data_IF_968283582784
#
_entry.id   IF_968283582784
#
_cell.length_a   1.000
_cell.length_b   1.000
_cell.length_c   1.000
_cell.angle_alpha   90.00
_cell.angle_beta   90.00
_cell.angle_gamma   90.00
#
_symmetry.space_group_name_H-M   'P 1'
#
loop_
_entity.id
_entity.type
_entity.pdbx_description
1 polymer ?
#
# COMPACT_ATOMS: atom_id res chain seq x y z
N UNK A 1 26.17 -5.61 5.54
CA UNK A 1 26.71 -6.35 6.77
C UNK A 1 25.89 -7.81 5.90
N UNK A 2 27.35 -9.11 5.85
CA UNK A 2 26.55 -10.29 5.06
C UNK A 2 25.73 -10.71 5.75
N UNK A 3 24.84 -11.84 5.56
CA UNK A 3 23.98 -12.50 6.31
C UNK A 3 24.43 -13.61 6.98
N UNK A 4 25.41 -14.36 6.23
CA UNK A 4 26.19 -15.50 6.57
C UNK A 4 27.25 -14.74 7.55
N UNK A 5 28.05 -13.80 7.84
CA UNK A 5 28.67 -13.35 8.68
C UNK A 5 27.85 -13.02 10.11
N UNK A 6 26.89 -13.15 10.26
CA UNK A 6 25.90 -13.30 11.11
C UNK A 6 25.32 -14.49 11.53
N UNK A 7 26.47 -15.61 11.43
CA UNK A 7 25.80 -17.03 11.57
C UNK A 7 25.39 -17.29 13.35
N UNK A 8 24.57 -16.80 13.79
CA UNK A 8 24.04 -16.99 15.39
C UNK A 8 22.23 -17.00 14.81
N UNK A 9 21.99 -18.23 15.39
CA UNK A 9 20.35 -18.70 15.34
C UNK A 9 19.86 -17.93 15.75
N UNK A 10 20.30 -17.10 16.90
CA UNK A 10 19.47 -15.90 17.65
C UNK A 10 19.26 -14.24 17.05
N UNK A 11 19.91 -14.81 16.20
CA UNK A 11 20.34 -13.08 15.26
C UNK A 11 19.53 -13.51 14.00
N UNK A 12 19.19 -14.43 13.18
CA UNK A 12 18.75 -15.06 12.41
C UNK A 12 17.09 -14.76 13.11
N UNK A 13 16.25 -15.82 13.69
CA UNK A 13 15.53 -15.46 14.38
C UNK A 13 14.90 -14.06 14.27
N UNK A 14 15.96 -13.07 15.13
CA UNK A 14 15.15 -11.90 15.74
C UNK A 14 15.08 -10.96 14.22
N UNK A 15 16.10 -11.34 13.06
CA UNK A 15 15.50 -10.67 12.04
C UNK A 15 14.67 -10.87 11.23
N UNK A 16 14.26 -12.23 11.31
CA UNK A 16 12.97 -12.93 10.38
C UNK A 16 11.48 -12.04 11.78
N UNK A 17 11.71 -12.50 12.62
CA UNK A 17 10.66 -11.88 13.68
C UNK A 17 10.78 -10.35 13.51
N UNK A 18 11.68 -9.22 12.86
CA UNK A 18 11.29 -7.96 12.58
C UNK A 18 11.09 -7.87 11.41
N UNK A 19 11.39 -8.53 10.20
CA UNK A 19 11.13 -8.55 9.07
C UNK A 19 9.33 -8.98 8.61
N UNK A 20 8.83 -10.04 9.62
CA UNK A 20 7.49 -10.31 9.79
C UNK A 20 6.40 -9.32 10.66
N UNK A 21 6.97 -8.89 11.54
CA UNK A 21 6.31 -7.81 12.17
C UNK A 21 6.28 -6.03 11.58
N UNK A 22 7.12 -6.07 10.11
CA UNK A 22 7.26 -4.85 9.65
C UNK A 22 6.37 -5.48 8.19
N UNK A 23 6.52 -6.34 7.37
CA UNK A 23 5.31 -7.36 6.77
C UNK A 23 4.05 -7.14 7.38
N UNK A 24 3.32 -7.33 8.51
CA UNK A 24 2.38 -7.43 9.02
C UNK A 24 1.74 -5.76 9.29
N UNK A 25 2.65 -4.68 10.16
CA UNK A 25 2.56 -3.79 9.81
C UNK A 25 2.05 -2.62 8.22
N UNK A 26 3.05 -3.31 7.90
CA UNK A 26 2.44 -2.94 6.24
C UNK A 26 0.94 -3.59 5.37
N UNK A 27 0.72 -4.79 5.74
CA UNK A 27 -0.36 -5.17 5.66
C UNK A 27 -1.48 -4.49 6.08
N UNK A 28 -1.44 -4.10 7.36
CA UNK A 28 -2.33 -3.34 8.08
C UNK A 28 -2.73 -1.75 7.23
N UNK A 29 -1.57 -1.39 7.32
CA UNK A 29 -1.26 0.24 6.43
C UNK A 29 -2.25 0.08 4.80
N UNK A 30 -1.96 -0.93 4.01
CA UNK A 30 -2.55 -0.79 3.09
C UNK A 30 -3.76 -1.49 2.98
N UNK A 31 -4.43 -2.55 4.08
CA UNK A 31 -5.59 -3.13 4.26
C UNK A 31 -6.33 -1.71 4.75
N UNK A 32 -6.04 -0.81 5.65
CA UNK A 32 -6.43 0.63 6.21
C UNK A 32 -7.01 1.22 4.64
N UNK A 33 -5.78 1.99 3.87
CA UNK A 33 -5.73 2.28 2.52
C UNK A 33 -7.25 1.86 1.64
N UNK A 34 -7.39 0.73 1.51
CA UNK A 34 -8.55 -0.07 0.84
C UNK A 34 -9.83 -0.02 1.47
N UNK A 35 -10.04 -0.17 2.93
CA UNK A 35 -10.88 0.11 3.59
C UNK A 35 -11.73 2.01 3.01
N UNK A 36 -10.48 2.87 3.39
CA UNK A 36 -10.61 4.40 2.97
C UNK A 36 -11.35 4.59 1.72
N UNK A 37 -10.58 3.75 0.57
CA UNK A 37 -10.91 3.66 -0.71
C UNK A 37 -11.99 3.59 -1.41
N UNK A 38 -12.24 2.02 -0.80
CA UNK A 38 -13.60 1.29 -1.34
C UNK A 38 -14.85 1.94 -1.14
N UNK A 39 -15.29 2.58 -0.55
CA UNK A 39 -16.47 3.08 -0.76
C UNK A 39 -16.61 3.99 -2.41
N UNK A 40 -15.85 4.50 -2.95
CA UNK A 40 -15.57 4.89 -4.06
C UNK A 40 -15.59 4.10 -5.11
N UNK A 41 -16.33 2.80 -4.85
CA UNK A 41 -16.63 1.94 -6.12
C UNK A 41 -18.24 1.90 -6.17
N UNK A 42 -18.69 2.67 -5.31
CA UNK A 42 -20.28 2.17 -5.50
C UNK A 42 -20.94 3.21 -4.85
N UNK A 43 -20.03 4.29 -4.71
CA UNK A 43 -20.69 5.63 -4.07
C UNK A 43 -20.86 6.58 -5.15
N UNK A 44 -22.24 7.50 -5.57
CA UNK A 44 -22.32 8.44 -6.37
C UNK A 44 -22.21 9.78 -5.49
N UNK A 45 -21.46 10.83 -6.59
CA UNK A 45 -20.46 12.13 -5.92
C UNK A 45 -21.06 13.02 -6.79
N UNK A 46 -22.43 13.25 -6.10
CA UNK A 46 -23.31 14.20 -6.56
C UNK A 46 -22.90 15.62 -6.02
N UNK A 47 -22.62 16.13 -5.03
CA UNK A 47 -22.66 17.54 -4.37
C UNK A 47 -20.79 17.49 -4.14
N UNK A 48 -20.95 18.83 -3.94
CA UNK A 48 -19.38 19.43 -3.69
C UNK A 48 -18.72 18.79 -2.50
N UNK A 49 -20.00 18.90 -1.25
CA UNK A 49 -19.62 17.75 -0.02
C UNK A 49 -18.85 16.54 -0.55
N UNK A 50 -19.47 15.72 -1.01
CA UNK A 50 -19.21 14.33 -1.23
C UNK A 50 -18.01 14.20 -1.74
N UNK A 51 -17.63 15.34 -2.83
CA UNK A 51 -16.27 15.08 -3.05
C UNK A 51 -15.22 15.58 -2.51
N UNK A 52 -15.04 16.46 -1.86
CA UNK A 52 -14.60 17.02 -0.68
C UNK A 52 -14.43 15.76 0.21
N UNK A 53 -14.90 14.99 0.46
CA UNK A 53 -14.85 14.27 1.09
C UNK A 53 -13.78 13.12 0.38
N UNK A 54 -14.22 12.72 -0.89
CA UNK A 54 -13.60 12.07 -1.78
C UNK A 54 -12.33 12.21 -1.74
N UNK A 55 -11.97 13.67 -1.80
CA UNK A 55 -10.21 14.53 -1.65
C UNK A 55 -10.09 13.57 -0.79
N UNK A 56 -10.64 13.99 0.44
CA UNK A 56 -9.88 13.85 1.65
C UNK A 56 -9.02 12.68 2.04
N UNK A 57 -10.17 11.32 1.56
CA UNK A 57 -10.24 10.40 1.58
C UNK A 57 -9.00 9.82 0.74
N UNK A 58 -8.82 10.55 -0.56
CA UNK A 58 -7.50 10.11 -1.53
C UNK A 58 -6.02 10.33 -0.59
N UNK A 59 -6.64 11.57 0.05
CA UNK A 59 -4.72 12.01 0.45
C UNK A 59 -4.56 11.17 2.11
N UNK A 60 -6.05 10.91 2.78
CA UNK A 60 -5.62 10.38 3.78
C UNK A 60 -4.98 8.31 3.39
N UNK A 61 -5.53 7.87 2.42
CA UNK A 61 -4.73 7.03 1.56
C UNK A 61 -3.58 6.73 1.50
N UNK A 62 -3.38 8.18 0.55
CA UNK A 62 -1.80 8.76 -0.03
C UNK A 62 -0.96 8.34 1.35
N UNK A 63 -1.55 9.32 2.13
CA UNK A 63 0.21 8.69 3.29
C UNK A 63 -0.15 7.92 4.23
N UNK A 64 -0.97 6.95 4.05
CA UNK A 64 -0.82 5.72 4.45
C UNK A 64 -0.09 4.66 3.92
N UNK A 65 -0.26 4.80 2.41
CA UNK A 65 0.74 3.98 1.81
C UNK A 65 2.23 4.71 1.49
N UNK A 66 2.31 5.97 1.58
CA UNK A 66 3.53 6.57 2.06
C UNK A 66 4.18 5.87 3.11
N UNK A 67 3.80 5.75 4.18
CA UNK A 67 4.24 5.52 5.45
C UNK A 67 5.05 3.87 5.28
N UNK A 68 3.91 3.34 4.77
CA UNK A 68 3.72 2.09 4.38
C UNK A 68 5.69 1.75 3.65
N UNK A 69 5.27 2.53 2.32
CA UNK A 69 6.56 2.19 1.33
C UNK A 69 7.66 2.62 2.17
N UNK A 70 8.08 3.90 2.64
CA UNK A 70 8.93 4.67 3.58
C UNK A 70 9.25 3.04 4.92
N UNK A 71 8.58 2.78 5.32
CA UNK A 71 9.23 1.76 6.36
C UNK A 71 9.31 0.20 5.51
N UNK A 72 9.28 -0.05 4.33
CA UNK A 72 9.55 -1.26 3.93
C UNK A 72 10.95 -0.92 3.43
N UNK A 73 11.74 0.66 2.82
CA UNK A 73 12.57 0.98 2.07
C UNK A 73 13.45 1.14 3.36
N UNK A 74 13.19 1.95 4.19
CA UNK A 74 14.20 1.86 5.13
C UNK A 74 14.71 0.64 6.27
N UNK A 75 13.81 -0.36 6.24
CA UNK A 75 14.49 -1.06 7.55
C UNK A 75 14.18 -2.41 6.64
N UNK A 76 14.33 -2.22 5.48
CA UNK A 76 14.57 -3.89 4.42
C UNK A 76 15.78 -4.05 4.18
N UNK A 77 16.63 -5.10 4.24
CA UNK A 77 16.94 -5.68 3.02
C UNK A 77 16.18 -5.92 1.63
N UNK A 78 16.61 -6.15 0.84
CA UNK A 78 15.38 -6.26 -0.34
C UNK A 78 15.58 -7.49 -0.66
N UNK A 79 14.69 -7.86 -0.73
CA UNK A 79 14.09 -9.23 -1.54
C UNK A 79 13.48 -8.84 -2.28
N UNK A 80 12.97 -9.91 -3.02
CA UNK A 80 12.35 -9.85 -4.30
C UNK A 80 10.91 -9.51 -4.30
N UNK A 81 9.94 -10.40 -3.12
CA UNK A 81 8.76 -9.80 -2.67
C UNK A 81 9.02 -8.31 -1.93
N UNK A 82 9.76 -7.81 -1.58
CA UNK A 82 9.97 -6.35 -0.54
C UNK A 82 9.80 -5.20 -2.19
N UNK A 83 10.63 -5.42 -3.19
CA UNK A 83 10.75 -4.66 -4.21
C UNK A 83 9.19 -4.82 -5.27
N UNK A 84 8.50 -5.79 -5.16
CA UNK A 84 7.51 -6.08 -5.64
C UNK A 84 6.14 -5.39 -4.78
N UNK A 85 6.22 -5.55 -3.55
CA UNK A 85 5.49 -4.87 -2.18
C UNK A 85 5.46 -2.94 -2.88
N UNK A 86 6.96 -2.76 -2.46
CA UNK A 86 7.18 -1.30 -3.03
C UNK A 86 6.64 -0.69 -4.48
N UNK A 87 6.96 -1.54 -5.25
CA UNK A 87 6.91 -0.76 -6.67
C UNK A 87 4.77 -0.92 -6.84
N UNK A 88 4.14 -1.94 -5.86
CA UNK A 88 2.81 -2.32 -6.13
C UNK A 88 2.10 -0.81 -5.39
N UNK A 89 2.75 -0.75 -4.22
CA UNK A 89 2.47 0.24 -3.27
C UNK A 89 2.57 1.90 -3.79
N UNK A 90 3.81 2.03 -4.76
CA UNK A 90 4.61 3.48 -5.38
C UNK A 90 3.33 3.55 -6.18
N UNK A 91 2.63 2.42 -7.15
CA UNK A 91 2.36 2.43 -8.80
C UNK A 91 0.84 2.99 -8.12
N UNK A 92 0.34 2.75 -6.88
CA UNK A 92 -0.59 3.22 -6.23
C UNK A 92 -1.05 4.66 -6.17
N UNK A 93 0.17 4.55 -5.25
CA UNK A 93 -0.03 6.01 -4.94
C UNK A 93 0.10 7.41 -6.20
N UNK A 94 1.04 6.94 -7.09
CA UNK A 94 1.02 7.38 -8.21
C UNK A 94 -0.47 7.69 -9.10
N UNK A 95 -1.13 6.92 -8.86
CA UNK A 95 -2.85 6.63 -9.67
C UNK A 95 -3.26 7.68 -8.58
N UNK A 96 -3.36 7.54 -7.55
CA UNK A 96 -4.09 8.09 -6.52
C UNK A 96 -3.67 10.06 -6.72
N UNK A 97 -2.65 10.26 -7.06
CA UNK A 97 -2.13 11.12 -7.14
C UNK A 97 -2.59 11.59 -8.28
N UNK A 98 -2.87 10.89 -9.02
CA UNK A 98 -3.14 11.58 -10.57
C UNK A 98 -5.22 12.04 -9.96
N UNK A 99 -5.53 11.10 -9.84
CA UNK A 99 -6.94 11.28 -9.12
C UNK A 99 -6.89 12.67 -8.10
N UNK A 100 -6.11 13.19 -7.85
CA UNK A 100 -5.84 14.29 -7.05
C UNK A 100 -5.94 15.35 -7.19
N UNK A 101 -4.53 15.40 -8.67
CA UNK A 101 -4.03 16.24 -9.50
C UNK A 101 -5.57 16.98 -10.24
N UNK A 102 -6.15 15.81 -11.12
CA UNK A 102 -7.71 15.80 -11.70
C UNK A 102 -8.50 17.04 -10.87
N UNK A 103 -8.71 16.47 -9.57
CA UNK A 103 -9.75 17.01 -8.72
C UNK A 103 -9.30 18.47 -8.13
N UNK A 104 -8.09 19.10 -8.67
CA UNK A 104 -8.07 20.31 -8.89
C UNK A 104 -8.15 21.38 -9.82
N UNK A 105 -8.58 20.96 -10.79
CA UNK A 105 -9.31 21.31 -12.09
C UNK A 105 -10.76 21.88 -12.04
N UNK A 106 -10.83 22.96 -12.02
CA UNK A 106 -12.05 23.57 -11.92
C UNK A 106 -13.47 22.84 -12.10
N UNK A 107 -13.54 22.18 -13.69
CA UNK A 107 -14.32 21.12 -14.10
C UNK A 107 -13.70 19.83 -14.07
N UNK A 108 -13.86 19.17 -13.25
CA UNK A 108 -13.26 17.85 -13.68
C UNK A 108 -14.11 16.79 -13.81
N UNK A 109 -13.72 15.49 -14.36
CA UNK A 109 -14.57 14.49 -15.05
C UNK A 109 -14.22 13.24 -13.37
N UNK A 110 -15.58 13.13 -12.58
CA UNK A 110 -15.83 12.40 -11.43
C UNK A 110 -15.24 10.88 -11.91
N UNK A 111 -15.40 10.67 -13.16
CA UNK A 111 -15.80 9.09 -13.25
C UNK A 111 -14.10 9.12 -13.69
N UNK A 112 -13.10 9.64 -14.45
CA UNK A 112 -11.56 9.59 -14.32
C UNK A 112 -11.75 9.63 -12.83
N UNK A 113 -11.63 10.50 -12.41
CA UNK A 113 -11.00 10.35 -11.06
C UNK A 113 -11.37 8.62 -10.37
N UNK A 114 -12.33 8.49 -10.31
CA UNK A 114 -13.37 6.90 -9.75
C UNK A 114 -12.39 6.15 -10.19
N UNK A 115 -11.79 6.30 -11.41
CA UNK A 115 -11.06 4.85 -12.61
C UNK A 115 -9.86 5.14 -12.16
N UNK A 116 -9.21 6.45 -11.65
CA UNK A 116 -7.99 6.44 -10.60
C UNK A 116 -7.85 5.37 -9.64
N UNK A 117 -9.12 5.80 -9.00
CA UNK A 117 -9.33 5.14 -7.48
C UNK A 117 -9.24 3.66 -7.54
N UNK A 118 -10.45 2.92 -8.72
CA UNK A 118 -10.28 1.59 -8.91
C UNK A 118 -9.39 1.15 -9.55
N UNK A 119 -8.41 1.66 -10.21
CA UNK A 119 -6.92 1.22 -10.33
C UNK A 119 -5.92 0.85 -9.37
N UNK A 120 -5.88 2.08 -8.49
CA UNK A 120 -5.13 1.88 -7.29
C UNK A 120 -5.58 0.44 -6.44
N UNK A 121 -7.21 0.73 -6.20
CA UNK A 121 -7.29 -0.50 -5.53
C UNK A 121 -7.29 -2.08 -5.68
N UNK A 122 -7.05 -2.18 -7.55
CA UNK A 122 -6.39 -3.18 -7.99
C UNK A 122 -4.90 -3.22 -7.32
N UNK A 123 -3.92 -2.28 -7.83
CA UNK A 123 -2.73 -2.91 -7.36
C UNK A 123 -2.72 -2.94 -6.02
N UNK A 124 -3.13 -2.29 -4.83
CA UNK A 124 -3.21 -2.65 -3.36
C UNK A 124 -4.08 -4.00 -2.88
N UNK A 125 -4.42 -4.62 -3.83
CA UNK A 125 -5.11 -5.83 -3.64
C UNK A 125 -3.90 -6.73 -4.14
N UNK A 126 -3.52 -6.30 -5.30
CA UNK A 126 -2.19 -7.12 -5.17
C UNK A 126 -0.90 -7.29 -4.19
N UNK A 127 -0.82 -6.20 -3.84
CA UNK A 127 0.24 -5.92 -3.00
C UNK A 127 -0.03 -7.04 -1.55
N UNK A 128 -1.35 -6.49 -1.18
CA UNK A 128 -1.96 -7.87 -0.18
C UNK A 128 -1.84 -9.24 -0.32
N UNK A 129 -1.95 -9.55 -2.09
CA UNK A 129 -2.03 -10.95 -2.24
C UNK A 129 -0.36 -11.03 -1.90
N UNK A 130 0.12 -10.59 -2.50
CA UNK A 130 1.97 -10.90 -2.37
C UNK A 130 2.08 -10.96 -1.09
N UNK A 131 1.91 -9.91 0.01
CA UNK A 131 2.44 -9.98 1.46
C UNK A 131 1.67 -11.00 2.18
N UNK A 132 0.39 -11.80 1.91
CA UNK A 132 -0.27 -12.82 2.70
C UNK A 132 0.32 -14.21 2.16
N UNK A 133 0.92 -14.42 0.63
CA UNK A 133 1.80 -15.30 0.20
C UNK A 133 2.76 -15.41 0.50
N UNK A 134 3.98 -14.55 1.07
CA UNK A 134 5.06 -14.22 1.24
C UNK A 134 4.91 -15.05 2.66
N UNK A 135 4.47 -14.23 3.84
CA UNK A 135 4.27 -14.60 4.87
C UNK A 135 3.37 -16.17 4.74
N UNK A 136 2.52 -16.33 4.24
CA UNK A 136 2.00 -18.26 4.50
C UNK A 136 4.07 -18.96 3.84
N UNK A 137 4.48 -18.28 3.19
CA UNK A 137 5.48 -19.32 2.31
C UNK A 137 6.70 -19.08 3.71
N UNK A 138 7.06 -18.44 4.26
CA UNK A 138 7.38 -17.99 5.80
C UNK A 138 6.95 -19.46 6.65
N UNK A 139 5.97 -19.31 6.93
CA UNK A 139 5.47 -20.16 7.63
C UNK A 139 5.48 -21.87 6.98
N UNK A 140 5.35 -21.95 5.91
CA UNK A 140 5.51 -23.22 5.36
C UNK A 140 6.60 -23.77 5.06
N UNK A 141 7.93 -23.02 5.50
CA UNK A 141 9.08 -23.42 5.80
C UNK A 141 9.81 -23.97 6.93
N UNK A 142 9.10 -23.40 7.95
CA UNK A 142 9.16 -24.18 9.36
C UNK A 142 8.52 -25.40 9.82
#
# INVERSE_FOLDING_TARGET
MNRKECNDKDQVKYLDKVNNERLETTRKRVAHAIQILKPSTWCTYESDEQKAKLKTDIAHAVNLLEAAAEEMEFHCEWFDYDIEIVFQINEACSKLGQAIAEMFEDEYDIEMVTADVADALVLLAKAIATLVRWNDADVSEV
#
